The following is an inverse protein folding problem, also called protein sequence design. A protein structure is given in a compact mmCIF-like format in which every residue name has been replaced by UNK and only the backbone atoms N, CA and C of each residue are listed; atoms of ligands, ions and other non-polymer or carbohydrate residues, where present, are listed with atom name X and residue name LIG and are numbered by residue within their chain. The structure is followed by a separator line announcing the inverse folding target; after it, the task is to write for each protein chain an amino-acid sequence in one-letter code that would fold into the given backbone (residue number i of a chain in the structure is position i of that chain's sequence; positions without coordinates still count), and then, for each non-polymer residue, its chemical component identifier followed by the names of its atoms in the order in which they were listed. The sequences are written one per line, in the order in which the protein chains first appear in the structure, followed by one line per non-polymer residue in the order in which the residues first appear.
data_IF_260920977226
#
_entry.id   IF_260920977226
#
_cell.length_a   1.000
_cell.length_b   1.000
_cell.length_c   1.000
_cell.angle_alpha   90.00
_cell.angle_beta   90.00
_cell.angle_gamma   90.00
#
_symmetry.space_group_name_H-M   'P 1'
#
loop_
_entity.id
_entity.type
_entity.pdbx_description
1 polymer ?
#
# COMPACT_ATOMS: atom_id res chain seq x y z
N UNK A 1 50.89 -47.05 30.93
CA UNK A 1 50.43 -45.84 30.60
C UNK A 1 50.91 -45.64 28.92
N UNK A 2 49.80 -45.61 27.88
CA UNK A 2 50.20 -45.72 26.27
C UNK A 2 49.48 -43.79 25.79
N UNK A 3 50.72 -43.94 25.39
CA UNK A 3 50.87 -42.16 24.29
C UNK A 3 49.78 -42.75 23.08
N UNK A 4 48.69 -42.23 23.06
CA UNK A 4 48.35 -41.11 21.65
C UNK A 4 48.56 -39.94 21.12
N UNK A 5 49.41 -40.17 20.40
CA UNK A 5 49.59 -38.70 19.14
C UNK A 5 48.22 -37.86 19.12
N UNK A 6 48.42 -36.56 19.06
CA UNK A 6 47.88 -35.71 18.43
C UNK A 6 47.94 -35.32 17.14
N UNK A 7 47.08 -35.16 15.63
CA UNK A 7 47.58 -34.89 14.89
C UNK A 7 46.68 -33.92 14.10
N UNK A 8 46.88 -32.71 14.34
CA UNK A 8 46.45 -31.37 13.94
C UNK A 8 46.68 -30.69 11.96
N UNK A 9 46.02 -31.30 11.18
CA UNK A 9 46.06 -31.26 9.88
C UNK A 9 45.50 -29.59 9.69
N UNK A 10 46.17 -28.88 9.51
CA UNK A 10 45.57 -27.44 8.69
C UNK A 10 45.92 -27.67 7.44
N UNK A 11 44.97 -26.82 6.56
CA UNK A 11 44.84 -26.96 4.96
C UNK A 11 44.77 -25.24 4.83
N UNK A 12 46.02 -24.58 4.32
CA UNK A 12 45.50 -23.72 4.31
C UNK A 12 45.89 -23.60 1.98
N UNK A 13 45.45 -22.57 1.59
CA UNK A 13 45.70 -21.88 0.40
C UNK A 13 44.96 -22.84 -0.78
N UNK A 14 44.01 -21.73 -1.99
CA UNK A 14 44.72 -20.85 -2.93
C UNK A 14 43.52 -20.67 -4.08
N UNK A 15 43.80 -19.00 -4.02
CA UNK A 15 43.36 -18.35 -5.06
C UNK A 15 44.09 -18.93 -6.36
N UNK A 16 43.18 -19.12 -7.93
CA UNK A 16 43.49 -19.15 -9.11
C UNK A 16 42.54 -18.57 -9.94
N UNK A 17 43.34 -17.36 -10.75
CA UNK A 17 42.81 -17.03 -11.57
C UNK A 17 42.63 -17.63 -12.90
N UNK A 18 41.11 -17.25 -13.46
CA UNK A 18 41.67 -17.74 -14.86
C UNK A 18 40.04 -17.26 -15.50
N UNK A 19 40.14 -16.02 -16.09
CA UNK A 19 39.82 -15.50 -17.58
C UNK A 19 38.87 -15.51 -17.98
N UNK A 20 37.99 -14.43 -18.57
CA UNK A 20 37.64 -14.04 -20.31
C UNK A 20 36.69 -14.94 -20.52
N UNK A 21 35.35 -15.18 -20.44
CA UNK A 21 34.33 -14.75 -21.82
C UNK A 21 33.76 -13.35 -21.98
N UNK A 22 33.93 -12.46 -22.72
CA UNK A 22 33.13 -11.38 -22.68
C UNK A 22 32.12 -11.65 -23.77
N UNK A 23 30.70 -11.72 -23.78
CA UNK A 23 29.77 -11.78 -24.49
C UNK A 23 29.58 -10.49 -24.74
N UNK A 24 30.08 -9.42 -26.27
CA UNK A 24 29.37 -8.32 -26.36
C UNK A 24 28.06 -8.75 -27.24
N UNK A 25 27.06 -8.65 -26.29
CA UNK A 25 25.45 -8.58 -27.08
C UNK A 25 25.19 -7.49 -27.73
N UNK A 26 24.89 -7.27 -28.64
CA UNK A 26 24.82 -5.74 -29.49
C UNK A 26 23.13 -6.25 -29.29
N UNK A 27 22.06 -5.41 -28.25
CA UNK A 27 20.89 -5.22 -28.57
C UNK A 27 20.79 -3.85 -29.61
N UNK A 28 20.29 -4.21 -30.48
CA UNK A 28 19.81 -2.91 -31.77
C UNK A 28 18.17 -2.67 -31.29
N UNK A 29 17.77 -1.52 -30.72
CA UNK A 29 16.67 -1.35 -30.25
C UNK A 29 15.92 -0.10 -31.67
N UNK A 30 14.76 -0.92 -31.90
CA UNK A 30 13.95 -0.41 -32.44
C UNK A 30 13.23 0.86 -31.95
N UNK A 31 13.87 1.67 -32.58
CA UNK A 31 13.27 3.48 -32.00
C UNK A 31 11.72 3.51 -32.77
N UNK A 32 11.15 3.19 -31.39
CA UNK A 32 9.35 4.50 -31.84
C UNK A 32 9.82 5.49 -31.29
N UNK A 33 9.28 6.26 -32.57
CA UNK A 33 8.90 7.74 -32.06
C UNK A 33 8.15 8.06 -31.55
N UNK A 34 7.71 8.59 -30.74
CA UNK A 34 6.75 9.38 -30.11
C UNK A 34 7.13 10.52 -29.02
N UNK A 35 7.42 11.50 -30.36
CA UNK A 35 7.48 12.92 -28.93
C UNK A 35 6.42 13.70 -28.31
N UNK A 36 6.11 12.57 -27.65
CA UNK A 36 4.85 14.21 -26.65
C UNK A 36 6.08 15.53 -26.25
N UNK A 37 6.22 16.10 -26.58
CA UNK A 37 6.24 17.30 -26.15
C UNK A 37 5.31 17.96 -25.19
N UNK A 38 6.21 17.74 -24.01
CA UNK A 38 5.32 18.31 -22.40
C UNK A 38 6.00 19.58 -22.64
N UNK A 39 4.83 20.38 -22.51
CA UNK A 39 4.88 21.87 -22.50
C UNK A 39 4.82 22.10 -20.76
N UNK A 40 6.05 22.77 -20.63
CA UNK A 40 6.88 23.24 -19.62
C UNK A 40 5.70 24.22 -19.19
N UNK A 41 4.85 24.55 -18.16
CA UNK A 41 3.99 25.00 -17.48
C UNK A 41 4.85 25.57 -15.98
N UNK A 42 5.32 26.90 -16.85
CA UNK A 42 6.18 27.86 -15.83
C UNK A 42 5.17 28.23 -14.79
N UNK A 43 5.92 27.70 -13.62
CA UNK A 43 4.84 28.37 -12.39
C UNK A 43 5.37 29.62 -12.30
N UNK A 44 4.21 30.32 -12.20
CA UNK A 44 3.95 31.49 -12.10
C UNK A 44 3.65 32.25 -10.63
N UNK A 45 4.75 32.66 -9.96
CA UNK A 45 4.97 33.06 -8.84
C UNK A 45 3.08 34.06 -8.16
N UNK A 46 2.21 33.49 -7.28
CA UNK A 46 1.19 34.47 -6.69
C UNK A 46 1.97 36.11 -6.53
N UNK A 47 1.09 37.07 -6.83
CA UNK A 47 1.64 37.84 -6.12
C UNK A 47 0.96 38.04 -5.04
N UNK A 48 2.04 38.21 -3.85
CA UNK A 48 1.81 39.04 -2.64
C UNK A 48 1.19 40.44 -2.51
N UNK A 49 -0.09 40.26 -2.18
CA UNK A 49 -0.84 41.77 -1.91
C UNK A 49 -1.27 41.50 -0.75
N UNK A 50 -0.16 41.99 0.29
CA UNK A 50 -0.93 42.88 1.51
C UNK A 50 -1.52 44.00 1.08
N UNK A 51 -2.86 43.88 1.23
CA UNK A 51 -3.46 45.05 1.27
C UNK A 51 -3.56 45.56 2.94
N UNK A 52 -2.83 46.17 3.36
CA UNK A 52 -3.38 47.37 4.83
C UNK A 52 -4.61 47.80 4.20
N UNK A 53 -5.63 47.40 5.38
CA UNK A 53 -6.56 48.43 5.39
C UNK A 53 -6.26 48.95 6.63
N UNK A 54 -6.18 50.80 6.53
CA UNK A 54 -6.15 51.66 7.46
C UNK A 54 -7.84 51.84 8.11
N UNK A 55 -8.14 52.14 9.23
CA UNK A 55 -9.73 52.25 9.69
C UNK A 55 -9.56 53.24 9.96
N UNK A 56 -10.54 53.85 8.73
CA UNK A 56 -11.12 55.11 8.38
C UNK A 56 -12.25 55.53 9.46
N UNK A 57 -12.06 56.16 10.65
CA UNK A 57 -12.72 56.63 11.50
C UNK A 57 -13.98 57.33 10.88
N UNK A 58 -15.16 56.81 10.75
CA UNK A 58 -16.08 57.23 10.44
C UNK A 58 -17.00 58.12 11.37
N UNK A 59 -16.49 59.36 11.64
CA UNK A 59 -17.31 60.47 12.35
C UNK A 59 -19.08 60.30 11.78
N UNK A 60 -20.27 59.82 12.50
CA UNK A 60 -20.79 59.75 11.71
C UNK A 60 -22.02 60.47 12.27
N UNK A 61 -22.38 61.89 11.30
CA UNK A 61 -23.75 62.57 12.20
C UNK A 61 -24.77 62.15 12.87
N UNK A 62 -25.26 61.79 13.49
CA UNK A 62 -26.36 60.92 14.33
C UNK A 62 -27.91 61.74 13.84
N UNK A 63 -27.88 62.44 13.03
CA UNK A 63 -29.12 63.28 12.71
C UNK A 63 -29.79 62.49 11.15
N UNK A 64 -28.96 61.89 10.15
CA UNK A 64 -29.81 61.56 8.90
C UNK A 64 -30.29 60.12 8.86
N UNK A 65 -29.69 59.27 10.07
CA UNK A 65 -29.90 57.95 10.17
C UNK A 65 -31.43 57.31 10.84
N UNK A 66 -31.61 58.69 11.57
CA UNK A 66 -33.27 58.60 12.42
C UNK A 66 -34.13 58.75 11.60
N UNK A 67 -34.04 59.65 11.13
CA UNK A 67 -34.58 60.27 9.64
C UNK A 67 -34.78 59.55 8.76
N UNK A 68 -34.19 58.45 8.52
CA UNK A 68 -34.29 57.28 7.58
C UNK A 68 -35.32 55.72 7.91
N UNK A 69 -34.96 55.75 9.31
CA UNK A 69 -35.35 54.84 9.98
C UNK A 69 -36.60 54.83 10.31
N UNK A 70 -37.20 56.01 10.58
CA UNK A 70 -38.43 56.65 11.10
C UNK A 70 -39.03 56.53 9.46
N UNK A 71 -38.94 57.02 8.33
CA UNK A 71 -39.42 56.86 7.14
C UNK A 71 -39.89 55.21 6.75
N UNK A 72 -38.81 54.40 7.11
CA UNK A 72 -38.98 52.85 6.69
C UNK A 72 -39.63 52.52 7.43
N UNK A 73 -40.48 53.12 8.71
CA UNK A 73 -41.32 52.36 9.62
C UNK A 73 -42.60 52.93 9.31
N UNK A 74 -42.52 54.23 8.55
CA UNK A 74 -43.52 54.85 8.81
C UNK A 74 -44.35 53.87 7.19
N UNK A 75 -43.80 54.41 6.32
CA UNK A 75 -43.89 53.17 5.40
C UNK A 75 -44.18 51.50 5.13
N UNK A 76 -43.76 50.94 5.83
CA UNK A 76 -44.06 49.33 5.97
C UNK A 76 -45.48 49.69 7.28
N UNK A 77 -46.06 50.69 7.59
CA UNK A 77 -47.27 50.85 8.62
C UNK A 77 -47.03 50.51 10.06
N UNK A 78 -45.74 51.34 10.46
CA UNK A 78 -45.88 50.94 11.95
C UNK A 78 -43.99 49.67 12.58
N UNK A 79 -44.05 50.33 13.58
CA UNK A 79 -42.70 49.13 14.20
C UNK A 79 -42.90 47.87 13.88
N UNK A 80 -44.16 47.29 14.33
CA UNK A 80 -44.39 45.56 13.92
C UNK A 80 -44.95 45.08 12.96
N UNK A 81 -45.48 46.14 12.01
CA UNK A 81 -45.47 45.41 10.44
C UNK A 81 -43.79 45.16 10.40
N UNK A 82 -42.52 46.16 9.91
CA UNK A 82 -41.20 46.06 9.91
C UNK A 82 -40.76 45.11 10.75
N UNK A 83 -41.69 44.39 12.00
CA UNK A 83 -40.77 42.90 12.79
C UNK A 83 -41.82 42.21 11.43
N UNK A 84 -43.05 41.65 11.10
CA UNK A 84 -43.28 40.86 10.13
C UNK A 84 -42.37 40.58 9.31
N UNK A 85 -42.15 41.80 8.28
CA UNK A 85 -41.29 41.78 7.63
C UNK A 85 -39.81 41.28 7.55
N UNK A 86 -39.26 41.67 9.37
CA UNK A 86 -38.09 40.94 9.54
C UNK A 86 -37.77 39.51 9.72
N UNK A 87 -39.09 38.76 10.50
CA UNK A 87 -39.42 37.74 10.91
C UNK A 87 -40.06 36.68 9.50
N UNK A 88 -40.15 37.56 8.27
CA UNK A 88 -40.73 36.47 7.12
C UNK A 88 -39.27 36.24 6.38
N UNK A 89 -38.44 36.91 6.92
CA UNK A 89 -37.22 37.13 6.08
C UNK A 89 -36.15 36.19 7.27
N UNK A 90 -36.25 36.21 8.46
CA UNK A 90 -35.61 35.44 9.68
C UNK A 90 -35.85 33.47 9.32
N UNK A 91 -37.57 33.33 9.00
CA UNK A 91 -37.67 32.40 8.57
C UNK A 91 -36.78 31.40 7.91
N UNK A 92 -36.26 31.73 6.41
CA UNK A 92 -36.48 31.46 5.14
C UNK A 92 -34.12 31.15 6.15
N UNK A 93 -33.74 31.55 6.99
CA UNK A 93 -32.93 31.06 7.94
C UNK A 93 -31.40 31.07 6.73
N UNK A 94 -31.20 31.73 5.80
CA UNK A 94 -30.08 32.04 4.80
C UNK A 94 -29.74 33.22 5.60
N UNK A 95 -28.21 33.25 5.49
CA UNK A 95 -27.07 34.27 5.92
C UNK A 95 -27.06 35.75 4.95
N UNK A 96 -28.07 35.94 3.72
CA UNK A 96 -28.55 37.08 3.29
C UNK A 96 -29.70 36.97 3.91
N UNK A 97 -31.06 36.70 4.28
CA UNK A 97 -31.90 36.49 4.46
C UNK A 97 -32.06 37.29 5.92
N UNK A 98 -31.38 36.47 6.23
CA UNK A 98 -31.15 36.92 7.93
C UNK A 98 -30.20 38.40 8.55
N UNK A 99 -29.05 38.77 7.37
CA UNK A 99 -28.77 39.92 7.59
C UNK A 99 -29.91 40.94 6.87
N UNK A 100 -30.64 40.97 5.95
CA UNK A 100 -31.94 41.41 6.24
C UNK A 100 -32.74 41.93 7.19
N UNK A 101 -32.84 40.75 7.47
CA UNK A 101 -33.77 40.60 8.84
C UNK A 101 -32.86 41.51 10.12
N UNK A 102 -32.03 41.13 10.38
CA UNK A 102 -31.59 42.10 11.24
C UNK A 102 -31.10 43.37 10.75
N UNK A 103 -31.24 43.91 9.65
CA UNK A 103 -31.30 45.19 9.65
C UNK A 103 -32.40 45.94 9.85
N UNK A 104 -33.79 44.81 9.36
CA UNK A 104 -34.81 45.69 9.62
C UNK A 104 -35.50 45.63 10.81
N UNK A 105 -34.80 44.93 12.00
CA UNK A 105 -35.13 44.95 13.30
C UNK A 105 -34.02 46.25 13.75
N UNK A 106 -33.16 46.66 13.70
CA UNK A 106 -32.19 47.83 14.07
C UNK A 106 -33.23 48.81 13.26
N UNK A 107 -33.65 48.82 12.08
CA UNK A 107 -34.20 50.03 11.93
C UNK A 107 -35.63 50.14 12.95
N UNK A 108 -36.60 49.31 13.34
CA UNK A 108 -37.57 48.92 13.70
C UNK A 108 -37.02 49.55 15.45
N UNK A 109 -36.30 49.17 15.45
CA UNK A 109 -34.90 49.51 17.37
C UNK A 109 -35.18 50.84 17.08
N UNK A 110 -34.16 51.79 16.49
CA UNK A 110 -33.59 52.78 16.14
C UNK A 110 -35.18 54.00 16.28
N UNK A 111 -36.46 53.86 15.48
CA UNK A 111 -37.35 54.32 15.24
C UNK A 111 -38.24 54.40 16.54
N UNK A 112 -38.02 53.40 17.52
CA UNK A 112 -38.67 53.70 18.50
C UNK A 112 -38.31 54.62 19.29
N UNK A 113 -39.58 56.08 19.09
CA UNK A 113 -39.20 56.38 20.15
C UNK A 113 -39.87 56.46 21.74
N UNK A 114 -39.35 57.15 22.67
CA UNK A 114 -39.63 56.80 24.02
C UNK A 114 -41.19 57.32 24.40
N UNK A 115 -41.53 57.13 23.62
CA UNK A 115 -43.38 58.69 23.41
C UNK A 115 -44.61 57.89 23.74
N UNK A 116 -44.68 57.05 25.39
CA UNK A 116 -45.47 56.45 25.53
C UNK A 116 -45.92 54.85 24.88
N UNK A 117 -45.20 54.08 24.67
CA UNK A 117 -46.10 52.51 24.39
C UNK A 117 -46.14 51.85 25.54
N UNK A 118 -46.93 51.12 25.83
CA UNK A 118 -47.29 50.08 26.81
C UNK A 118 -46.42 49.45 26.98
N UNK A 119 -45.45 48.85 28.31
CA UNK A 119 -44.95 48.48 28.44
C UNK A 119 -44.65 47.36 28.00
N UNK A 120 -46.14 46.22 27.45
CA UNK A 120 -46.01 45.21 27.35
C UNK A 120 -45.45 45.23 25.72
N UNK A 121 -45.96 45.87 25.17
CA UNK A 121 -45.68 45.86 23.73
C UNK A 121 -44.34 46.53 23.25
N UNK A 122 -43.57 47.20 24.39
CA UNK A 122 -41.93 47.06 24.48
C UNK A 122 -41.28 45.61 24.31
N UNK A 123 -41.85 45.05 25.74
CA UNK A 123 -41.38 43.84 26.13
C UNK A 123 -41.35 42.49 24.68
N UNK A 124 -42.31 42.75 24.24
CA UNK A 124 -42.53 42.26 22.87
C UNK A 124 -41.83 42.47 21.82
N UNK A 125 -41.76 43.30 21.46
CA UNK A 125 -41.12 43.68 19.97
C UNK A 125 -39.33 43.67 20.33
N UNK A 126 -38.89 44.00 21.42
CA UNK A 126 -37.80 43.29 22.26
C UNK A 126 -37.42 42.30 22.06
N UNK A 127 -38.35 41.34 22.45
CA UNK A 127 -37.94 39.66 22.11
C UNK A 127 -37.54 39.58 20.59
N UNK A 128 -38.83 39.53 19.85
CA UNK A 128 -38.40 39.35 18.82
C UNK A 128 -37.56 40.07 18.17
N UNK A 129 -36.85 41.49 18.17
CA UNK A 129 -35.72 41.92 18.05
C UNK A 129 -34.51 40.89 18.44
N UNK A 130 -34.49 40.83 19.81
CA UNK A 130 -33.63 39.67 20.30
C UNK A 130 -33.35 38.16 19.72
N UNK A 131 -34.91 37.83 19.44
CA UNK A 131 -34.47 36.64 18.67
C UNK A 131 -33.82 36.55 17.03
N UNK A 132 -34.34 37.29 16.03
CA UNK A 132 -33.41 37.60 14.93
C UNK A 132 -31.75 37.48 15.17
N UNK A 133 -31.48 38.88 15.92
CA UNK A 133 -30.26 38.54 16.51
C UNK A 133 -29.27 37.55 16.84
N UNK A 134 -29.94 36.86 17.44
CA UNK A 134 -29.71 35.66 18.31
C UNK A 134 -29.39 34.27 16.85
N UNK A 135 -30.56 34.15 16.25
CA UNK A 135 -30.83 33.68 14.44
C UNK A 135 -29.63 34.11 13.75
N UNK A 136 -29.20 35.33 13.46
CA UNK A 136 -28.23 35.58 12.40
C UNK A 136 -26.38 35.33 12.74
N UNK A 137 -26.58 35.31 14.41
CA UNK A 137 -25.51 35.14 15.46
C UNK A 137 -24.97 33.74 14.76
N UNK A 138 -26.01 32.72 15.22
CA UNK A 138 -26.20 31.42 15.39
C UNK A 138 -25.57 31.19 13.76
N UNK A 139 -26.13 31.67 12.77
CA UNK A 139 -25.75 31.14 11.14
C UNK A 139 -24.80 31.74 10.51
N UNK A 140 -24.56 32.92 11.09
CA UNK A 140 -22.78 33.73 11.34
C UNK A 140 -21.85 32.76 11.74
N UNK A 141 -21.85 32.09 12.96
CA UNK A 141 -20.69 31.48 13.37
C UNK A 141 -20.68 29.87 12.58
N UNK A 142 -21.74 29.35 12.72
CA UNK A 142 -22.07 28.33 11.36
C UNK A 142 -21.06 28.28 10.11
N UNK A 143 -21.51 29.56 9.19
CA UNK A 143 -20.84 29.48 7.95
C UNK A 143 -19.06 29.93 8.67
N UNK A 144 -19.09 30.36 9.33
CA UNK A 144 -17.34 31.22 9.53
C UNK A 144 -16.88 29.90 9.73
N UNK A 145 -17.34 28.94 10.98
CA UNK A 145 -16.47 27.94 11.54
C UNK A 145 -16.65 26.51 10.16
N UNK A 146 -17.80 26.53 9.30
CA UNK A 146 -17.62 25.57 8.46
C UNK A 146 -16.51 26.43 7.36
N UNK A 147 -16.34 27.41 7.32
CA UNK A 147 -15.14 28.13 6.40
C UNK A 147 -13.86 27.88 6.73
N UNK A 148 -13.26 28.00 8.12
CA UNK A 148 -12.08 27.68 8.66
C UNK A 148 -12.55 26.56 8.48
N UNK A 149 -12.80 25.43 8.99
CA UNK A 149 -12.75 23.63 8.97
C UNK A 149 -12.25 23.95 7.29
N UNK A 150 -12.74 24.23 6.21
CA UNK A 150 -12.37 23.88 4.60
C UNK A 150 -11.42 24.86 4.45
N UNK A 151 -11.03 25.75 5.09
CA UNK A 151 -9.47 26.31 5.25
C UNK A 151 -8.31 25.56 5.18
N UNK A 152 -8.35 25.00 6.51
CA UNK A 152 -7.95 23.96 7.63
C UNK A 152 -7.91 22.59 6.76
N UNK A 153 -8.86 22.68 6.39
CA UNK A 153 -8.76 20.51 5.07
C UNK A 153 -8.20 21.19 4.32
N UNK A 154 -8.25 21.80 3.32
CA UNK A 154 -7.24 22.66 2.23
C UNK A 154 -5.83 22.50 2.20
N UNK A 155 -4.95 23.02 3.71
CA UNK A 155 -3.98 23.32 4.12
C UNK A 155 -3.32 21.71 4.52
N UNK A 156 -4.46 21.03 5.35
CA UNK A 156 -3.72 19.61 5.80
C UNK A 156 -3.25 18.90 4.40
N UNK A 157 -4.29 18.98 3.04
CA UNK A 157 -4.29 18.40 1.80
C UNK A 157 -2.87 18.93 1.52
N UNK A 158 -1.60 19.11 1.82
CA UNK A 158 -0.52 19.23 1.43
C UNK A 158 -0.09 19.18 -0.15
N UNK A 159 -0.57 19.46 -0.91
CA UNK A 159 -0.40 19.45 -2.16
C UNK A 159 1.06 19.53 -2.42
N UNK A 160 1.83 19.90 -2.25
CA UNK A 160 3.46 20.51 -2.17
C UNK A 160 4.19 19.34 -1.72
N UNK A 161 3.79 18.64 -0.97
CA UNK A 161 4.14 16.91 -0.19
C UNK A 161 4.10 16.18 -1.70
N UNK A 162 4.90 16.08 -2.32
CA UNK A 162 4.96 14.78 -3.23
C UNK A 162 4.37 13.59 -2.94
N UNK A 163 3.82 13.20 -2.81
CA UNK A 163 2.62 11.68 -2.60
C UNK A 163 4.00 11.01 -2.61
N UNK A 164 4.26 10.37 -1.29
CA UNK A 164 5.46 9.34 -1.44
C UNK A 164 5.47 8.46 -2.68
N UNK A 165 6.32 8.17 -3.65
CA UNK A 165 6.22 7.46 -4.56
C UNK A 165 6.27 5.99 -4.62
N UNK A 166 6.24 5.38 -3.34
CA UNK A 166 5.69 4.12 -2.83
C UNK A 166 4.64 4.29 -1.17
N UNK A 167 3.39 3.64 -2.01
CA UNK A 167 1.76 3.70 -0.88
C UNK A 167 2.38 3.23 0.17
N UNK A 168 1.54 3.57 1.45
CA UNK A 168 2.24 2.80 2.64
C UNK A 168 1.66 1.36 2.91
N UNK A 169 1.33 1.01 2.09
CA UNK A 169 0.97 -0.74 1.58
C UNK A 169 2.12 -1.62 0.94
N UNK A 170 2.41 -0.80 0.03
CA UNK A 170 4.05 -1.08 -0.39
C UNK A 170 5.01 -0.91 0.19
N UNK A 171 5.35 0.27 1.43
CA UNK A 171 6.15 -0.21 2.35
C UNK A 171 6.26 -0.77 2.80
N UNK A 172 4.62 -1.91 3.29
CA UNK A 172 4.99 -2.99 4.67
C UNK A 172 5.73 -4.18 3.13
N UNK A 173 5.27 -4.20 2.25
CA UNK A 173 5.73 -4.92 1.04
C UNK A 173 7.39 -4.77 0.61
N UNK A 174 7.97 -3.85 0.42
CA UNK A 174 9.21 -3.65 0.38
C UNK A 174 10.08 -4.01 1.82
N UNK A 175 9.56 -4.01 2.82
CA UNK A 175 10.18 -4.32 3.40
C UNK A 175 10.73 -6.37 3.38
N UNK A 176 11.83 -6.74 3.91
CA UNK A 176 12.24 -7.87 3.34
C UNK A 176 11.30 -8.65 3.89
N UNK A 177 10.77 -9.56 3.13
CA UNK A 177 9.85 -10.96 3.70
C UNK A 177 10.56 -11.57 4.17
N UNK A 178 10.44 -11.52 5.45
CA UNK A 178 10.47 -12.49 6.75
C UNK A 178 10.86 -14.17 5.95
N UNK A 179 10.02 -14.73 4.53
CA UNK A 179 11.14 -15.99 4.34
C UNK A 179 12.26 -16.10 4.44
N UNK A 180 13.21 -15.32 4.34
CA UNK A 180 15.12 -15.76 4.23
C UNK A 180 15.73 -14.34 3.96
N UNK A 181 15.24 -13.67 4.25
CA UNK A 181 16.69 -11.94 4.79
C UNK A 181 16.43 -11.41 2.87
N UNK A 182 15.96 -12.22 2.30
CA UNK A 182 16.10 -11.17 0.73
C UNK A 182 14.91 -10.35 0.81
N UNK A 183 14.84 -9.10 -0.12
CA UNK A 183 14.72 -8.10 -0.31
C UNK A 183 13.17 -8.27 -1.40
N UNK A 184 12.33 -7.42 -1.67
CA UNK A 184 11.51 -8.62 -2.84
C UNK A 184 12.23 -7.73 -4.17
N UNK A 185 12.89 -6.62 -4.02
CA UNK A 185 13.81 -5.99 -5.46
C UNK A 185 15.04 -7.34 -5.50
N UNK A 186 15.72 -7.84 -4.34
CA UNK A 186 16.50 -9.16 -4.76
C UNK A 186 16.27 -10.42 -5.56
N UNK A 187 14.98 -10.61 -4.68
CA UNK A 187 14.29 -11.95 -5.25
C UNK A 187 13.93 -12.29 -6.74
N UNK A 188 13.48 -10.82 -6.95
CA UNK A 188 13.31 -10.26 -8.59
C UNK A 188 14.31 -10.99 -9.22
N UNK A 189 15.27 -10.05 -9.00
CA UNK A 189 16.84 -10.06 -9.73
C UNK A 189 17.17 -11.24 -9.94
N UNK A 190 17.41 -12.34 -9.08
CA UNK A 190 17.89 -13.67 -9.32
C UNK A 190 16.98 -14.29 -9.73
N UNK A 191 15.42 -13.71 -9.86
CA UNK A 191 14.23 -14.58 -10.40
C UNK A 191 14.24 -15.79 -9.08
N UNK A 192 14.50 -15.57 -8.05
CA UNK A 192 13.93 -16.56 -6.80
C UNK A 192 13.01 -17.31 -7.08
N UNK A 193 13.30 -18.80 -6.85
CA UNK A 193 11.96 -19.59 -6.67
C UNK A 193 11.97 -21.03 -5.06
N UNK A 194 11.02 -21.29 -5.00
CA UNK A 194 11.17 -21.79 -3.44
C UNK A 194 11.14 -22.96 -3.58
N UNK A 195 12.45 -23.69 -2.95
CA UNK A 195 12.26 -25.34 -3.03
C UNK A 195 11.15 -26.22 -2.26
N UNK A 196 10.44 -26.79 -2.91
CA UNK A 196 9.28 -27.73 -2.28
C UNK A 196 9.85 -28.24 -1.10
N UNK A 197 10.86 -28.94 -1.25
CA UNK A 197 11.08 -29.51 0.65
C UNK A 197 11.21 -28.99 1.35
N UNK A 198 12.53 -28.02 1.19
CA UNK A 198 12.90 -26.78 2.55
C UNK A 198 12.79 -25.62 2.43
N UNK A 199 11.34 -25.65 1.13
CA UNK A 199 11.16 -24.18 1.25
C UNK A 199 12.17 -22.89 1.17
N UNK A 200 13.36 -23.03 1.28
CA UNK A 200 14.96 -22.51 0.34
C UNK A 200 14.15 -21.67 -0.93
N UNK A 201 14.56 -19.96 -0.57
CA UNK A 201 14.43 -19.26 -1.52
C UNK A 201 16.01 -19.39 -2.32
N UNK A 202 16.30 -19.51 -3.96
CA UNK A 202 17.68 -19.77 -4.51
C UNK A 202 17.16 -19.42 -6.44
N UNK A 203 18.08 -18.97 -6.58
CA UNK A 203 18.08 -18.49 -8.13
C UNK A 203 17.25 -19.66 -9.26
N UNK A 204 16.68 -19.84 -9.94
CA UNK A 204 16.24 -20.51 -10.91
C UNK A 204 16.91 -21.64 -11.16
N UNK A 205 18.05 -20.97 -11.99
CA UNK A 205 18.99 -21.93 -11.81
C UNK A 205 20.10 -22.85 -11.26
N UNK A 206 19.77 -22.42 -9.85
CA UNK A 206 20.29 -23.41 -8.84
C UNK A 206 19.37 -24.38 -8.44
N UNK A 207 18.16 -24.95 -9.07
CA UNK A 207 17.04 -25.78 -8.68
C UNK A 207 16.66 -26.27 -9.31
N UNK A 208 17.04 -27.79 -9.38
CA UNK A 208 16.03 -28.15 -10.57
C UNK A 208 14.27 -28.02 -10.55
N UNK A 209 13.99 -27.86 -12.06
CA UNK A 209 13.02 -27.69 -12.31
C UNK A 209 12.18 -29.04 -13.13
N UNK A 210 11.04 -29.26 -12.18
CA UNK A 210 10.22 -30.50 -12.58
C UNK A 210 8.86 -29.61 -13.22
N UNK A 211 8.68 -30.16 -14.03
CA UNK A 211 7.70 -29.62 -14.90
C UNK A 211 6.67 -30.61 -15.40
N UNK A 212 4.90 -30.64 -15.69
CA UNK A 212 4.37 -31.38 -15.85
C UNK A 212 3.93 -30.52 -17.06
N UNK A 213 4.18 -31.37 -18.55
CA UNK A 213 4.16 -31.45 -19.55
C UNK A 213 2.72 -31.83 -20.29
N UNK A 214 2.02 -31.71 -21.26
CA UNK A 214 0.49 -32.20 -21.74
C UNK A 214 1.66 -33.04 -22.66
N UNK A 215 1.37 -34.16 -23.06
CA UNK A 215 1.96 -34.88 -24.12
C UNK A 215 1.12 -34.80 -25.18
N UNK A 216 1.45 -34.61 -26.59
CA UNK A 216 0.47 -34.78 -27.90
C UNK A 216 0.23 -36.32 -27.79
N UNK A 217 -0.68 -36.84 -29.05
CA UNK A 217 -1.09 -38.29 -28.99
C UNK A 217 0.08 -39.31 -29.12
N UNK A 218 0.97 -38.07 -29.65
CA UNK A 218 1.87 -39.12 -31.25
C UNK A 218 3.14 -39.65 -30.59
N UNK A 219 3.61 -38.76 -29.48
CA UNK A 219 5.03 -38.30 -29.01
C UNK A 219 5.32 -39.20 -27.40
N UNK A 220 4.88 -40.47 -27.10
CA UNK A 220 4.73 -41.47 -25.66
C UNK A 220 5.36 -42.74 -25.74
N UNK A 221 6.32 -42.87 -24.58
CA UNK A 221 6.80 -44.03 -24.20
C UNK A 221 5.52 -44.16 -22.80
N UNK A 222 5.14 -45.25 -22.57
CA UNK A 222 4.08 -45.69 -21.86
C UNK A 222 4.46 -45.53 -20.52
N UNK A 223 5.86 -45.40 -20.35
CA UNK A 223 6.35 -45.69 -18.55
C UNK A 223 6.36 -44.53 -18.22
N UNK A 224 6.29 -43.37 -18.73
CA UNK A 224 6.51 -41.81 -17.92
C UNK A 224 4.94 -41.57 -17.68
N UNK A 225 3.96 -42.10 -18.74
CA UNK A 225 2.73 -41.22 -18.39
C UNK A 225 2.11 -41.38 -17.60
N UNK A 226 1.47 -40.15 -17.04
CA UNK A 226 0.26 -40.60 -16.07
C UNK A 226 -0.74 -39.84 -16.30
N UNK A 227 -2.10 -40.46 -16.49
CA UNK A 227 -3.06 -40.03 -16.83
C UNK A 227 -3.87 -39.44 -16.04
N UNK A 228 -4.39 -38.04 -16.45
CA UNK A 228 -5.28 -37.46 -15.58
C UNK A 228 -6.23 -36.88 -16.52
N UNK A 229 -7.38 -36.94 -15.79
CA UNK A 229 -8.58 -35.94 -16.50
C UNK A 229 -8.92 -36.81 -18.31
N UNK A 230 -8.65 -37.80 -18.62
CA UNK A 230 -8.50 -38.25 -19.36
C UNK A 230 -7.42 -37.55 -20.34
N UNK A 231 -6.45 -37.13 -20.05
CA UNK A 231 -5.15 -36.49 -20.44
C UNK A 231 -4.47 -36.71 -20.37
N UNK A 232 -2.99 -37.30 -20.81
CA UNK A 232 -1.89 -37.76 -20.92
C UNK A 232 -0.69 -36.89 -20.49
N UNK A 233 0.09 -37.05 -19.21
CA UNK A 233 0.73 -36.11 -18.95
C UNK A 233 2.22 -36.41 -18.22
N UNK A 234 3.80 -36.12 -18.71
CA UNK A 234 4.89 -36.61 -18.19
C UNK A 234 5.48 -35.40 -17.56
N UNK A 235 5.84 -35.69 -16.25
CA UNK A 235 6.68 -34.29 -15.70
C UNK A 235 8.23 -35.33 -16.31
N UNK A 236 8.81 -33.60 -16.53
CA UNK A 236 10.23 -33.72 -16.64
C UNK A 236 11.14 -33.03 -16.11
N UNK A 237 12.30 -32.97 -15.80
CA UNK A 237 12.98 -32.06 -15.91
C UNK A 237 13.44 -30.75 -17.13
N UNK A 238 13.43 -29.57 -16.51
CA UNK A 238 13.73 -28.87 -17.71
C UNK A 238 14.61 -27.79 -17.53
N UNK A 239 15.33 -26.88 -18.03
CA UNK A 239 16.58 -25.93 -17.92
C UNK A 239 15.43 -24.66 -18.20
N UNK A 240 15.05 -24.53 -19.37
CA UNK A 240 14.03 -23.37 -19.41
C UNK A 240 13.14 -23.80 -20.58
N UNK A 241 12.01 -23.17 -20.89
CA UNK A 241 11.07 -22.39 -22.18
C UNK A 241 10.06 -23.33 -21.77
N UNK A 242 10.22 -24.74 -20.93
CA UNK A 242 8.70 -25.30 -20.68
C UNK A 242 7.70 -24.87 -20.09
N UNK A 243 6.19 -24.79 -20.91
CA UNK A 243 5.56 -24.47 -20.12
C UNK A 243 4.55 -25.12 -19.58
N UNK A 244 3.88 -24.85 -18.73
CA UNK A 244 3.80 -26.14 -16.79
C UNK A 244 3.02 -25.37 -15.88
N UNK A 245 2.88 -26.52 -15.15
CA UNK A 245 2.74 -26.19 -13.50
C UNK A 245 3.99 -26.84 -13.28
N UNK A 246 4.93 -25.91 -12.23
CA UNK A 246 6.23 -26.82 -12.11
C UNK A 246 6.52 -26.59 -10.98
N UNK A 247 7.46 -27.18 -10.14
CA UNK A 247 8.03 -27.57 -8.68
C UNK A 247 9.72 -27.62 -9.05
N UNK A 248 9.92 -26.78 -8.26
CA UNK A 248 11.65 -26.60 -7.87
C UNK A 248 11.83 -27.22 -6.91
N UNK A 249 13.43 -27.59 -6.74
CA UNK A 249 13.79 -28.85 -5.92
C UNK A 249 15.64 -28.35 -5.84
N UNK A 250 16.05 -28.06 -4.41
CA UNK A 250 17.53 -27.95 -4.59
C UNK A 250 18.18 -29.29 -5.30
N UNK A 251 19.67 -28.88 -5.43
CA UNK A 251 20.19 -29.65 -6.49
C UNK A 251 20.74 -30.00 -5.24
N UNK A 252 20.43 -30.84 -4.14
CA UNK A 252 20.86 -31.65 -2.73
C UNK A 252 20.30 -32.97 -2.71
N UNK A 253 20.85 -33.86 -2.20
CA UNK A 253 20.24 -35.57 -2.55
C UNK A 253 18.94 -35.07 -1.34
N UNK A 254 19.97 -34.71 -0.47
CA UNK A 254 18.69 -34.01 1.25
C UNK A 254 17.27 -33.74 0.43
N UNK A 255 17.37 -32.62 -0.51
CA UNK A 255 16.30 -32.00 -0.44
C UNK A 255 15.32 -32.88 -1.70
N UNK A 256 16.02 -33.68 -2.67
CA UNK A 256 15.19 -34.97 -3.14
C UNK A 256 14.39 -35.66 -2.25
N UNK A 257 15.70 -36.45 -1.63
CA UNK A 257 15.17 -37.41 -1.00
C UNK A 257 13.46 -37.27 0.25
N UNK A 258 14.13 -35.90 0.81
CA UNK A 258 12.70 -34.96 1.35
C UNK A 258 11.36 -35.18 0.34
N UNK A 259 12.10 -34.45 -0.83
CA UNK A 259 10.90 -33.89 -1.52
C UNK A 259 10.22 -35.66 -1.80
N UNK A 260 10.86 -36.63 -2.35
CA UNK A 260 10.18 -37.78 -2.19
C UNK A 260 9.57 -38.23 -0.97
N UNK A 261 10.29 -38.59 0.07
CA UNK A 261 9.52 -38.78 1.38
C UNK A 261 8.26 -38.43 1.42
N UNK A 262 8.05 -36.94 1.42
CA UNK A 262 7.04 -36.61 1.94
C UNK A 262 5.72 -35.97 0.59
N UNK A 263 6.07 -36.48 -0.58
CA UNK A 263 5.26 -36.62 -2.36
C UNK A 263 4.97 -35.51 -2.41
N UNK A 264 6.16 -34.10 -2.14
CA UNK A 264 6.01 -32.68 -1.95
C UNK A 264 5.55 -31.97 -3.52
N UNK A 265 6.49 -33.13 -4.39
CA UNK A 265 6.51 -32.81 -5.93
C UNK A 265 5.06 -33.48 -6.64
N UNK A 266 4.49 -34.35 -5.88
CA UNK A 266 3.09 -34.91 -6.76
C UNK A 266 2.35 -33.44 -5.90
N UNK A 267 2.22 -33.19 -4.93
CA UNK A 267 1.57 -32.40 -4.33
C UNK A 267 1.06 -30.97 -5.12
N UNK A 268 2.28 -30.56 -5.18
CA UNK A 268 2.65 -29.28 -6.46
C UNK A 268 2.27 -29.30 -7.71
N UNK A 269 1.99 -30.22 -8.09
CA UNK A 269 2.45 -30.93 -9.79
C UNK A 269 0.74 -31.03 -9.75
N UNK A 270 0.20 -31.87 -9.19
CA UNK A 270 -1.58 -32.39 -8.59
C UNK A 270 -1.53 -33.58 -9.20
N UNK A 271 -0.17 -34.72 -9.32
CA UNK A 271 -0.45 -35.76 -9.98
C UNK A 271 0.32 -37.08 -9.67
N UNK A 272 0.60 -37.71 -9.76
CA UNK A 272 1.37 -38.87 -9.29
C UNK A 272 2.66 -38.89 -10.10
N UNK A 273 3.97 -38.88 -9.36
CA UNK A 273 4.83 -38.74 -10.15
C UNK A 273 6.05 -40.52 -10.30
N UNK A 274 6.13 -40.67 -11.76
CA UNK A 274 6.95 -41.43 -11.82
C UNK A 274 8.01 -41.83 -10.99
N UNK A 275 7.85 -42.96 -10.54
CA UNK A 275 9.20 -43.66 -9.60
C UNK A 275 10.46 -43.68 -11.04
N UNK A 276 10.35 -43.70 -11.86
CA UNK A 276 11.35 -43.16 -12.99
C UNK A 276 11.96 -41.96 -12.71
N UNK A 277 10.69 -40.68 -12.60
CA UNK A 277 11.44 -39.60 -12.74
C UNK A 277 12.53 -39.36 -11.27
N UNK A 278 11.95 -39.46 -10.11
CA UNK A 278 12.11 -39.91 -9.17
C UNK A 278 13.95 -40.75 -9.00
N UNK A 279 13.93 -41.49 -9.18
CA UNK A 279 15.60 -42.30 -9.44
C UNK A 279 16.02 -41.14 -10.73
N UNK A 280 15.88 -40.71 -12.01
CA UNK A 280 16.53 -39.83 -12.09
C UNK A 280 16.82 -38.37 -11.78
N UNK A 281 15.83 -37.74 -10.75
CA UNK A 281 15.93 -37.16 -9.87
C UNK A 281 17.11 -36.80 -9.00
N UNK A 282 17.03 -38.56 -8.22
CA UNK A 282 18.54 -38.58 -8.02
C UNK A 282 19.89 -38.94 -8.12
N UNK A 283 19.92 -39.55 -9.04
CA UNK A 283 20.96 -39.74 -9.63
C UNK A 283 21.59 -38.24 -10.26
N UNK A 284 20.66 -37.37 -10.70
CA UNK A 284 21.42 -36.08 -11.09
C UNK A 284 21.99 -35.01 -9.84
N UNK A 285 20.76 -35.14 -8.56
CA UNK A 285 21.42 -34.55 -7.25
C UNK A 285 22.46 -35.12 -7.00
N UNK A 286 22.83 -36.75 -7.08
CA UNK A 286 24.32 -37.34 -6.63
C UNK A 286 25.18 -36.99 -7.49
N UNK A 287 25.14 -36.57 -8.85
CA UNK A 287 26.26 -36.21 -9.74
C UNK A 287 26.63 -34.82 -9.24
N UNK A 288 25.44 -33.92 -9.36
CA UNK A 288 26.05 -32.51 -8.95
C UNK A 288 26.53 -32.46 -7.61
N UNK A 289 26.29 -33.19 -6.42
CA UNK A 289 27.00 -33.46 -5.27
C UNK A 289 28.48 -33.95 -5.01
N UNK A 290 28.41 -34.40 -5.93
CA UNK A 290 29.90 -35.95 -6.49
C UNK A 290 31.00 -34.62 -7.18
N UNK A 291 30.60 -34.16 -8.44
CA UNK A 291 30.96 -32.93 -8.67
C UNK A 291 31.38 -31.89 -8.11
N UNK A 292 30.96 -31.19 -6.85
CA UNK A 292 31.20 -30.34 -5.93
C UNK A 292 31.86 -31.03 -4.99
N UNK A 293 32.07 -31.93 -4.29
CA UNK A 293 32.94 -32.53 -3.19
C UNK A 293 32.12 -32.40 -2.07
N UNK A 294 30.13 -32.33 -2.11
CA UNK A 294 29.86 -32.25 -1.11
C UNK A 294 28.85 -33.42 -0.62
N UNK A 295 28.83 -33.97 0.18
CA UNK A 295 27.71 -34.60 0.75
C UNK A 295 26.53 -34.37 1.34
N UNK A 296 25.49 -34.13 0.90
CA UNK A 296 23.94 -33.41 2.37
C UNK A 296 23.65 -34.72 2.78
N UNK A 297 23.70 -35.78 2.33
CA UNK A 297 22.70 -37.32 2.65
C UNK A 297 22.82 -37.50 4.44
N UNK A 298 23.99 -36.88 5.14
CA UNK A 298 23.37 -36.65 6.96
C UNK A 298 23.02 -35.55 7.31
N UNK A 299 22.69 -34.67 6.79
CA UNK A 299 21.98 -33.04 6.71
C UNK A 299 20.64 -33.44 6.80
N UNK A 300 20.08 -32.66 7.72
CA UNK A 300 18.62 -32.50 7.85
C UNK A 300 18.36 -30.63 7.81
N UNK A 301 17.24 -29.97 6.75
CA UNK A 301 16.91 -29.22 6.94
C UNK A 301 16.41 -28.66 7.56
N UNK A 302 16.34 -27.77 9.19
CA UNK A 302 15.34 -27.57 10.71
C UNK A 302 14.95 -26.04 10.24
N UNK A 303 13.52 -26.20 9.61
CA UNK A 303 12.47 -24.93 10.28
C UNK A 303 12.66 -24.15 11.32
N UNK A 304 12.93 -23.12 11.25
CA UNK A 304 12.72 -21.79 12.57
C UNK A 304 11.20 -22.15 12.96
N UNK A 305 11.22 -21.72 13.96
CA UNK A 305 9.52 -21.65 14.24
C UNK A 305 8.79 -20.79 13.78
N UNK A 306 7.92 -20.95 13.33
CA UNK A 306 7.21 -19.66 12.77
C UNK A 306 6.08 -20.93 11.71
N UNK A 307 5.28 -20.27 11.11
CA UNK A 307 4.56 -20.38 10.03
C UNK A 307 5.43 -20.67 8.97
N UNK A 308 5.07 -21.32 7.86
CA UNK A 308 5.58 -21.61 5.95
C UNK A 308 5.65 -20.16 5.51
N UNK A 309 5.45 -19.20 5.85
CA UNK A 309 5.52 -17.89 5.51
C UNK A 309 6.10 -16.79 6.29
N UNK A 310 5.96 -17.00 7.42
CA UNK A 310 6.68 -15.73 8.81
C UNK A 310 7.92 -16.50 9.26
N UNK A 311 9.20 -17.17 9.07
CA UNK A 311 9.96 -17.41 9.89
C UNK A 311 10.83 -16.35 10.80
N UNK A 312 11.42 -16.52 11.53
CA UNK A 312 11.85 -15.60 12.55
C UNK A 312 13.09 -15.37 12.04
N UNK A 313 14.14 -16.76 11.80
CA UNK A 313 15.01 -16.66 10.94
C UNK A 313 15.39 -17.41 9.78
N UNK A 314 16.51 -17.50 9.15
CA UNK A 314 16.99 -18.51 8.17
C UNK A 314 16.89 -19.78 8.65
N UNK A 315 16.53 -20.57 7.96
CA UNK A 315 16.53 -22.00 8.11
C UNK A 315 18.21 -22.67 7.70
N UNK A 316 18.12 -23.46 8.87
CA UNK A 316 19.47 -24.13 9.43
C UNK A 316 20.05 -25.44 8.89
N UNK A 317 20.85 -25.93 8.16
CA UNK A 317 21.24 -27.47 7.73
C UNK A 317 21.98 -28.07 8.75
N UNK A 318 21.53 -29.22 9.97
CA UNK A 318 21.91 -29.78 10.84
C UNK A 318 22.37 -31.61 10.61
N UNK A 319 23.29 -31.70 10.96
CA UNK A 319 23.16 -33.37 11.30
C UNK A 319 22.15 -33.76 12.13
N UNK A 320 22.18 -34.86 10.78
CA UNK A 320 20.69 -36.14 11.52
C UNK A 320 21.19 -36.45 12.65
N UNK A 321 21.86 -36.68 13.06
CA UNK A 321 22.10 -37.33 14.77
C UNK A 321 22.04 -35.73 16.05
N UNK A 322 21.71 -34.60 14.95
CA UNK A 322 21.66 -33.14 16.11
C UNK A 322 20.27 -33.55 16.83
N UNK A 323 20.65 -33.57 18.16
CA UNK A 323 19.28 -33.61 19.31
C UNK A 323 17.91 -32.67 19.12
N UNK A 324 18.03 -31.25 17.87
CA UNK A 324 17.67 -30.50 18.11
C UNK A 324 16.23 -30.91 16.71
N UNK A 325 16.77 -32.18 16.19
CA UNK A 325 16.44 -33.21 14.62
C UNK A 325 15.29 -34.27 15.57
N UNK A 326 16.12 -34.49 16.77
CA UNK A 326 14.66 -35.39 17.42
C UNK A 326 13.50 -34.92 17.83
N UNK A 327 12.32 -35.59 17.38
CA UNK A 327 11.07 -34.92 17.59
C UNK A 327 10.19 -34.36 16.96
N UNK A 328 11.65 -33.74 15.22
CA UNK A 328 10.20 -32.93 14.40
C UNK A 328 9.78 -34.36 13.83
N UNK A 329 8.30 -34.40 13.87
CA UNK A 329 7.32 -34.77 12.89
C UNK A 329 7.12 -34.03 11.78
N UNK A 330 7.69 -34.58 10.85
CA UNK A 330 7.85 -34.08 9.09
C UNK A 330 6.80 -34.47 8.49
#
# INVERSE_FOLDING_TARGET
SLAVSSVSTTMSSSSSLSSRMRCDVSFASPASSSSRVRPTLRARKPPSASVARDPLSASSSPSLTSSLSDAIVDLAGGIDAVLDIAETHARERTSASLGVAVSLARHAERARQPSAPSASTLSSSRRRIDDIERDYAQVTMEDSFYTEISRAARAIRRRDKAKPKVRARDRACNQPKARQGLRKSDARDIHARSCVACERLAAQGELFRVVRVKLRADDADEDEMVVKDGERYVSRMSESGTSGRSAYVCKTRACVDRAVRVNAIARILRMNIPQSLCATLKAEATAFEEANGVDTRPLLYLRPDGASARWTAPGEWVAREDPRARGIKW
#
